data_IF_048090357979
#
_entry.id   IF_048090357979
#
_cell.length_a   1.000
_cell.length_b   1.000
_cell.length_c   1.000
_cell.angle_alpha   90.00
_cell.angle_beta   90.00
_cell.angle_gamma   90.00
#
_symmetry.space_group_name_H-M   'P 1'
#
loop_
_entity.id
_entity.type
_entity.pdbx_description
1 polymer ?
#
# COMPACT_ATOMS: atom_id res chain seq x y z
N UNK A 1 16.36 -39.00 -20.01
CA UNK A 1 15.80 -37.64 -20.02
C UNK A 1 16.13 -36.87 -19.09
N UNK A 2 16.94 -35.99 -19.14
CA UNK A 2 17.14 -34.99 -18.04
C UNK A 2 16.10 -34.31 -17.68
N UNK A 3 15.46 -33.94 -16.54
CA UNK A 3 14.28 -32.90 -16.26
C UNK A 3 14.38 -31.93 -16.71
N UNK A 4 13.84 -31.20 -17.94
CA UNK A 4 13.39 -30.14 -18.02
C UNK A 4 13.43 -28.72 -16.89
N UNK A 5 14.56 -27.93 -16.61
CA UNK A 5 14.63 -26.89 -15.40
C UNK A 5 13.50 -26.45 -15.44
N UNK A 6 12.43 -26.56 -14.18
CA UNK A 6 11.25 -26.48 -13.86
C UNK A 6 11.65 -24.51 -13.98
N UNK A 7 10.22 -23.74 -14.62
CA UNK A 7 10.15 -22.69 -14.55
C UNK A 7 9.72 -21.96 -13.80
N UNK A 8 10.25 -22.03 -12.47
CA UNK A 8 10.59 -21.45 -11.07
C UNK A 8 10.89 -20.06 -11.14
N UNK A 9 10.52 -18.68 -12.46
CA UNK A 9 10.98 -17.70 -12.35
C UNK A 9 10.15 -16.64 -11.59
N UNK A 10 9.07 -17.49 -10.88
CA UNK A 10 8.68 -16.20 -9.60
C UNK A 10 9.14 -17.04 -8.00
N UNK A 11 10.46 -18.10 -7.98
CA UNK A 11 11.13 -18.58 -7.28
C UNK A 11 12.37 -17.44 -7.07
N UNK A 12 12.70 -16.61 -7.83
CA UNK A 12 13.59 -15.00 -8.29
C UNK A 12 12.76 -13.94 -8.20
N UNK A 13 11.68 -13.82 -7.61
CA UNK A 13 11.13 -12.43 -7.67
C UNK A 13 11.12 -12.14 -6.16
N UNK A 14 12.26 -10.86 -5.55
CA UNK A 14 12.29 -10.55 -4.10
C UNK A 14 11.44 -9.15 -4.45
N UNK A 15 11.00 -8.85 -5.08
CA UNK A 15 9.79 -7.65 -5.36
C UNK A 15 8.91 -7.28 -4.31
N UNK A 16 9.12 -6.68 -3.26
CA UNK A 16 8.17 -6.29 -2.25
C UNK A 16 7.71 -4.69 -2.92
N UNK A 17 6.46 -4.85 -2.85
CA UNK A 17 5.63 -3.53 -3.27
C UNK A 17 5.23 -2.74 -2.18
N UNK A 18 4.52 -3.38 -1.32
CA UNK A 18 3.94 -2.25 0.29
C UNK A 18 4.53 -3.60 1.22
N UNK A 19 4.78 -3.37 2.70
CA UNK A 19 5.20 -3.92 3.94
C UNK A 19 4.41 -3.34 4.84
N UNK A 20 3.19 -3.38 5.08
CA UNK A 20 2.55 -2.18 6.29
C UNK A 20 2.95 -3.24 7.59
N UNK A 21 3.42 -2.57 8.56
CA UNK A 21 3.52 -3.02 10.15
C UNK A 21 2.04 -3.40 10.44
N UNK A 22 2.08 -4.61 11.33
CA UNK A 22 1.14 -4.99 12.11
C UNK A 22 0.29 -4.34 12.76
N UNK A 23 -1.32 -3.96 12.80
CA UNK A 23 -2.54 -2.75 13.14
C UNK A 23 -1.95 -1.91 12.47
N UNK A 24 -1.51 -1.53 11.54
CA UNK A 24 -1.40 0.13 10.60
C UNK A 24 -2.80 0.63 10.35
N UNK A 25 -3.78 -0.79 9.79
CA UNK A 25 -4.95 0.00 8.99
C UNK A 25 -6.13 -0.31 10.49
N UNK A 26 -5.66 0.01 11.62
CA UNK A 26 -6.31 0.54 12.99
C UNK A 26 -6.33 1.34 13.50
N UNK A 27 -4.91 2.16 12.63
CA UNK A 27 -4.59 3.30 13.06
C UNK A 27 -5.65 4.12 12.82
N UNK A 28 -5.30 5.42 13.09
CA UNK A 28 -5.63 7.17 12.42
C UNK A 28 -5.60 7.13 11.23
N UNK A 29 -6.52 8.08 10.17
CA UNK A 29 -6.19 8.31 9.01
C UNK A 29 -4.75 8.81 8.30
N UNK A 30 -4.35 9.97 9.25
CA UNK A 30 -3.05 10.50 9.12
C UNK A 30 -1.94 9.75 9.43
N UNK A 31 -1.94 9.03 10.45
CA UNK A 31 -0.66 7.58 10.64
C UNK A 31 -0.64 7.02 9.52
N UNK A 32 -2.07 6.61 9.08
CA UNK A 32 -1.92 5.70 8.12
C UNK A 32 -1.27 5.93 6.51
N UNK A 33 -1.67 7.52 6.33
CA UNK A 33 -1.48 7.78 4.87
C UNK A 33 0.05 8.06 5.19
N UNK A 34 0.49 8.58 6.49
CA UNK A 34 2.00 8.93 6.50
C UNK A 34 3.03 7.76 6.22
N UNK A 35 2.28 7.01 6.93
CA UNK A 35 3.11 5.56 6.85
C UNK A 35 3.18 5.13 5.39
N UNK A 36 1.93 5.19 5.01
CA UNK A 36 2.24 4.23 3.23
C UNK A 36 2.36 5.23 2.59
N UNK A 37 2.70 6.72 3.00
CA UNK A 37 3.66 7.37 1.99
C UNK A 37 4.70 7.48 1.73
N UNK A 38 5.84 6.61 2.92
CA UNK A 38 7.15 6.41 3.37
C UNK A 38 7.28 5.25 2.48
N UNK A 39 8.74 5.33 1.80
CA UNK A 39 9.62 4.61 0.83
C UNK A 39 9.99 2.89 1.90
N UNK A 40 10.07 3.29 3.33
CA UNK A 40 10.41 2.30 3.88
C UNK A 40 9.43 1.40 3.91
N UNK A 41 8.09 1.57 3.83
CA UNK A 41 7.01 1.18 3.62
C UNK A 41 6.18 0.28 2.86
N UNK A 42 6.34 1.76 1.47
CA UNK A 42 5.85 1.57 0.04
C UNK A 42 7.47 1.77 -0.84
N UNK A 43 8.10 0.77 -0.78
CA UNK A 43 9.57 0.70 -1.53
C UNK A 43 9.16 1.38 -3.33
N UNK A 44 8.13 1.10 -3.60
CA UNK A 44 7.92 2.03 -4.93
C UNK A 44 7.17 3.13 -4.83
N UNK A 45 7.08 3.70 -4.00
CA UNK A 45 6.70 5.17 -3.60
C UNK A 45 5.35 4.99 -2.91
N UNK A 46 4.85 6.16 -2.77
CA UNK A 46 3.36 6.21 -2.33
C UNK A 46 2.20 5.41 -3.15
N UNK A 47 2.30 5.40 -4.67
CA UNK A 47 1.12 4.40 -5.10
C UNK A 47 0.81 3.47 -4.89
N UNK A 48 2.06 2.70 -4.45
CA UNK A 48 2.11 1.17 -4.16
C UNK A 48 1.17 1.40 -2.92
N UNK A 49 1.77 2.23 -2.17
CA UNK A 49 0.26 2.36 -0.51
C UNK A 49 -0.66 2.31 -0.78
N UNK A 50 -1.36 2.87 -1.88
CA UNK A 50 -2.67 3.15 -2.44
C UNK A 50 -3.19 2.66 -2.38
N UNK A 51 -2.56 1.56 -3.57
CA UNK A 51 -2.61 0.28 -4.15
C UNK A 51 -3.07 -0.74 -2.96
N UNK A 52 -2.42 -0.96 -1.84
CA UNK A 52 -2.55 -1.59 -0.24
C UNK A 52 -3.64 -1.11 0.15
N UNK A 53 -3.87 -0.04 0.26
CA UNK A 53 -5.19 0.91 1.17
C UNK A 53 -6.48 0.69 0.12
N UNK A 54 -6.62 0.57 -1.11
CA UNK A 54 -7.24 0.07 -1.97
C UNK A 54 -7.95 -1.32 -1.39
N UNK A 55 -6.30 -1.75 -1.79
CA UNK A 55 -6.80 -3.49 -1.47
C UNK A 55 -7.82 -3.60 -0.47
N UNK A 56 -7.17 -3.05 1.09
CA UNK A 56 -7.71 -3.31 1.75
C UNK A 56 -9.51 -2.82 2.40
N UNK A 57 -9.91 -2.00 1.84
CA UNK A 57 -10.74 -1.52 1.72
C UNK A 57 -11.96 -2.66 1.25
N UNK A 58 -11.29 -2.97 0.08
CA UNK A 58 -12.37 -3.91 -0.78
C UNK A 58 -12.03 -5.06 -0.41
N UNK A 59 -10.76 -5.52 0.19
CA UNK A 59 -11.04 -7.28 -0.04
C UNK A 59 -10.44 -7.57 1.64
N UNK A 60 -9.62 -7.17 1.84
CA UNK A 60 -8.88 -7.98 3.16
C UNK A 60 -9.68 -7.10 4.43
N UNK A 61 -10.51 -5.93 4.29
CA UNK A 61 -11.32 -5.24 5.42
C UNK A 61 -12.57 -5.87 5.31
N UNK A 62 -13.05 -7.25 5.30
CA UNK A 62 -14.49 -7.88 5.15
C UNK A 62 -14.45 -7.78 6.88
N UNK A 63 -15.87 -7.32 7.15
CA UNK A 63 -16.98 -6.81 8.52
C UNK A 63 -15.94 -5.73 8.70
N UNK A 64 -15.40 -4.67 7.94
CA UNK A 64 -15.39 -3.08 8.54
C UNK A 64 -16.47 -2.53 9.28
N UNK A 65 -16.36 -1.89 10.61
CA UNK A 65 -17.66 -1.54 10.39
C UNK A 65 -17.22 0.29 9.87
N UNK A 66 -18.74 0.84 9.59
CA UNK A 66 -18.98 1.68 8.75
C UNK A 66 -17.95 2.93 9.25
N UNK A 67 -17.79 3.70 10.60
CA UNK A 67 -16.75 4.55 10.93
C UNK A 67 -15.11 4.03 10.18
N UNK A 68 -14.98 2.73 10.52
CA UNK A 68 -13.84 2.25 9.96
C UNK A 68 -13.47 1.94 8.32
N UNK A 69 -14.54 2.02 7.97
CA UNK A 69 -14.46 2.27 6.42
C UNK A 69 -14.17 3.84 6.01
N UNK A 70 -14.80 4.69 6.82
CA UNK A 70 -14.96 6.27 6.66
C UNK A 70 -13.41 6.88 6.97
N UNK A 71 -12.95 5.79 7.79
CA UNK A 71 -11.58 6.66 8.31
C UNK A 71 -10.72 5.94 7.39
N UNK A 72 -10.50 4.64 6.73
CA UNK A 72 -9.99 4.61 5.60
C UNK A 72 -9.85 5.19 4.20
N UNK A 73 -11.17 6.11 4.33
CA UNK A 73 -11.37 6.44 3.08
C UNK A 73 -10.72 7.98 3.26
N UNK A 74 -10.90 8.38 4.18
CA UNK A 74 -10.29 9.58 4.93
C UNK A 74 -8.86 9.47 4.24
N UNK A 75 -7.96 8.59 5.01
CA UNK A 75 -6.94 7.89 4.90
C UNK A 75 -6.26 7.94 3.63
N UNK A 76 -7.27 7.78 2.51
CA UNK A 76 -6.71 7.48 1.12
C UNK A 76 -7.00 8.76 0.60
N UNK A 77 -8.11 9.37 0.83
CA UNK A 77 -8.10 11.02 0.46
C UNK A 77 -6.44 11.79 1.28
N UNK A 78 -5.74 11.49 2.30
CA UNK A 78 -5.14 12.42 2.70
C UNK A 78 -3.57 11.35 2.18
N UNK A 79 -3.87 10.19 1.92
CA UNK A 79 -2.47 10.08 1.19
C UNK A 79 -2.33 10.55 -0.60
N UNK A 80 -3.50 10.76 -1.38
CA UNK A 80 -3.82 11.00 -2.06
C UNK A 80 -3.49 12.63 -2.47
N UNK A 81 -3.37 13.32 -1.69
CA UNK A 81 -2.89 14.91 -1.87
C UNK A 81 -1.21 14.81 -1.27
N UNK A 82 -0.97 14.02 -0.83
CA UNK A 82 0.70 13.55 0.03
C UNK A 82 1.26 13.20 -1.60
N UNK A 83 0.82 12.25 -2.18
CA UNK A 83 1.30 11.86 -3.70
C UNK A 83 1.20 12.98 -4.82
N UNK A 84 -0.01 13.39 -4.78
CA UNK A 84 0.14 14.44 -6.13
C UNK A 84 1.16 15.83 -5.75
N UNK A 85 1.16 16.28 -4.69
CA UNK A 85 2.47 17.18 -3.83
C UNK A 85 3.69 16.40 -4.32
N UNK A 86 3.86 15.27 -4.08
CA UNK A 86 5.28 14.62 -4.31
C UNK A 86 5.44 14.94 -5.71
N UNK A 87 4.42 14.32 -6.33
CA UNK A 87 4.84 14.40 -7.91
C UNK A 87 4.81 15.88 -8.13
N UNK A 88 4.11 16.79 -8.01
CA UNK A 88 4.47 18.47 -8.19
C UNK A 88 5.89 18.69 -8.42
N UNK A 89 6.17 18.45 -6.81
CA UNK A 89 7.48 18.88 -6.15
C UNK A 89 8.82 18.21 -7.50
N UNK A 90 7.88 17.06 -7.90
CA UNK A 90 9.58 16.27 -8.83
C UNK A 90 9.31 16.51 -10.23
N UNK A 91 8.44 17.29 -10.57
CA UNK A 91 8.44 18.13 -12.21
C UNK A 91 8.63 19.28 -12.44
N UNK A 92 8.84 20.17 -10.68
CA UNK A 92 9.50 21.28 -11.05
C UNK A 92 10.96 21.16 -10.40
#
# INVERSE_FOLDING_TARGET
MPRAKSKRWVAQVKTVSTFPPPGLFTKDAATIARTLASRKVSPKGPGSGMRMLTYFINRAGKGLSATRRRELERAKKLLSIRVTRAKAKRAA
#
